data_IF_917262584938
#
_entry.id   IF_917262584938
#
_cell.length_a   1.000
_cell.length_b   1.000
_cell.length_c   1.000
_cell.angle_alpha   90.00
_cell.angle_beta   90.00
_cell.angle_gamma   90.00
#
_symmetry.space_group_name_H-M   'P 1'
#
loop_
_entity.id
_entity.type
_entity.pdbx_description
1 polymer ?
#
# COMPACT_ATOMS: atom_id res chain seq x y z
N UNK A 1 14.45 13.40 -5.66
CA UNK A 1 15.10 14.43 -6.43
C UNK A 1 16.29 14.47 -7.51
N UNK A 2 16.06 15.74 -8.09
CA UNK A 2 16.77 15.34 -9.59
C UNK A 2 16.37 17.30 -9.81
N UNK A 3 17.77 17.79 -10.40
CA UNK A 3 17.38 18.93 -10.88
C UNK A 3 16.88 18.69 -12.16
N UNK A 4 15.86 19.31 -12.97
CA UNK A 4 15.25 19.25 -14.29
C UNK A 4 15.92 20.00 -15.06
N UNK A 5 16.50 21.26 -15.19
CA UNK A 5 16.89 22.64 -15.35
C UNK A 5 17.99 23.16 -14.77
N UNK A 6 18.82 23.69 -15.32
CA UNK A 6 19.86 24.70 -14.33
C UNK A 6 20.32 25.54 -15.52
N UNK A 7 20.45 26.95 -15.23
CA UNK A 7 20.84 28.30 -16.20
C UNK A 7 22.41 28.60 -15.59
N UNK A 8 23.54 28.39 -16.91
CA UNK A 8 24.59 29.14 -16.34
C UNK A 8 25.31 28.33 -15.47
N UNK A 9 24.84 26.68 -15.45
CA UNK A 9 25.73 25.81 -14.21
C UNK A 9 25.29 24.13 -15.21
N UNK A 10 26.07 23.71 -15.26
CA UNK A 10 26.40 22.09 -15.55
C UNK A 10 27.01 21.09 -14.66
N UNK A 11 26.20 19.70 -14.74
CA UNK A 11 27.20 19.03 -14.05
C UNK A 11 27.40 17.75 -14.65
N UNK A 12 28.29 16.81 -14.14
CA UNK A 12 28.55 15.78 -15.15
C UNK A 12 28.07 14.93 -13.97
N UNK A 13 27.93 14.54 -12.34
CA UNK A 13 27.99 13.55 -11.81
C UNK A 13 26.23 14.00 -10.98
N UNK A 14 25.33 12.83 -10.76
CA UNK A 14 23.86 13.17 -9.90
C UNK A 14 24.35 13.67 -8.36
N UNK A 15 25.57 13.44 -8.06
CA UNK A 15 26.18 13.51 -6.25
C UNK A 15 26.75 15.07 -6.87
N UNK A 16 27.05 15.61 -7.30
CA UNK A 16 27.26 17.34 -7.68
C UNK A 16 25.98 17.84 -8.04
N UNK A 17 25.20 17.36 -8.13
CA UNK A 17 23.48 18.30 -8.50
C UNK A 17 23.21 18.18 -7.01
N UNK A 18 23.18 17.17 -6.01
CA UNK A 18 22.50 17.17 -4.83
C UNK A 18 23.73 17.87 -3.73
N UNK A 19 24.54 18.10 -3.84
CA UNK A 19 25.82 18.79 -3.39
C UNK A 19 25.44 20.09 -3.67
N UNK A 20 25.24 20.49 -4.64
CA UNK A 20 24.53 22.16 -5.09
C UNK A 20 23.51 22.20 -4.64
N UNK A 21 22.52 21.22 -4.69
CA UNK A 21 20.77 22.13 -3.99
C UNK A 21 21.13 22.09 -2.27
N UNK A 22 22.33 21.08 -1.59
CA UNK A 22 22.60 21.47 -0.59
C UNK A 22 23.16 22.94 -0.52
N UNK A 23 24.40 23.23 -1.19
CA UNK A 23 24.76 24.79 -0.99
C UNK A 23 23.81 26.11 -0.98
N UNK A 24 23.04 25.19 -1.93
CA UNK A 24 21.49 26.38 -2.23
C UNK A 24 20.30 26.09 -1.22
N UNK A 25 20.69 25.82 0.23
CA UNK A 25 20.08 25.26 1.39
C UNK A 25 18.79 24.58 0.95
N UNK A 26 18.53 23.46 -0.27
CA UNK A 26 17.49 22.62 -0.23
C UNK A 26 17.53 21.63 0.85
N UNK A 27 16.88 21.00 1.41
CA UNK A 27 16.96 19.98 2.24
C UNK A 27 16.98 18.73 1.07
N UNK A 28 18.05 17.60 1.13
CA UNK A 28 18.46 16.81 0.24
C UNK A 28 18.39 15.67 1.16
N UNK A 29 18.02 14.69 0.54
CA UNK A 29 17.69 13.23 2.06
C UNK A 29 19.13 12.78 1.28
N UNK A 30 19.35 11.79 2.13
CA UNK A 30 20.72 11.14 2.83
C UNK A 30 20.67 10.65 1.57
N UNK A 31 22.13 10.07 0.98
CA UNK A 31 22.80 10.05 -0.32
C UNK A 31 23.91 9.63 -0.07
N UNK A 32 24.54 8.19 -0.92
CA UNK A 32 25.92 7.55 -0.82
C UNK A 32 26.32 7.29 -2.22
N UNK A 33 27.53 7.26 -2.48
CA UNK A 33 28.37 6.41 -3.91
C UNK A 33 28.79 5.37 -3.27
N UNK A 34 28.53 4.22 -4.18
CA UNK A 34 28.81 3.41 -4.12
C UNK A 34 29.60 2.79 -5.37
N UNK A 35 31.09 2.06 -5.28
CA UNK A 35 31.28 1.75 -6.44
C UNK A 35 31.13 0.11 -6.56
N UNK A 36 30.64 -0.38 -6.05
CA UNK A 36 30.69 -1.72 -5.82
C UNK A 36 28.92 -2.17 -5.83
N UNK A 37 28.72 -3.39 -6.36
CA UNK A 37 27.32 -3.91 -5.91
C UNK A 37 27.21 -4.39 -3.95
N UNK A 38 28.16 -4.85 -3.90
CA UNK A 38 28.20 -5.42 -2.75
C UNK A 38 28.70 -3.70 -1.67
N UNK A 39 28.92 -2.85 -2.01
CA UNK A 39 28.87 -1.70 -1.08
C UNK A 39 27.20 -1.30 -0.85
N UNK A 40 26.90 -1.41 -2.29
CA UNK A 40 25.38 -0.62 -2.67
C UNK A 40 24.94 -1.32 -1.62
N UNK A 41 24.73 -2.64 -1.65
CA UNK A 41 24.00 -3.93 -0.84
C UNK A 41 23.94 -3.65 0.31
N UNK A 42 25.04 -3.32 1.24
CA UNK A 42 25.83 -2.95 2.73
C UNK A 42 24.99 -1.69 2.86
N UNK A 43 24.64 -0.56 1.90
CA UNK A 43 24.20 0.36 2.36
C UNK A 43 22.44 0.29 2.31
N UNK A 44 22.18 -0.43 1.13
CA UNK A 44 20.76 -0.59 1.61
C UNK A 44 20.08 -1.13 2.41
N UNK A 45 20.71 -2.37 3.26
CA UNK A 45 20.50 -2.58 4.47
C UNK A 45 20.19 -1.41 5.49
N UNK A 46 21.81 -1.32 5.20
CA UNK A 46 21.99 -0.01 6.66
C UNK A 46 20.81 1.17 6.61
N UNK A 47 20.20 1.44 5.69
CA UNK A 47 19.10 2.35 5.27
C UNK A 47 17.99 1.70 6.01
N UNK A 48 17.48 0.45 5.59
CA UNK A 48 16.70 -0.15 6.19
C UNK A 48 16.41 -0.23 7.51
N UNK A 49 17.66 -0.64 7.76
CA UNK A 49 17.78 -1.16 9.60
C UNK A 49 17.19 0.37 10.36
N UNK A 50 18.40 1.41 9.79
CA UNK A 50 18.38 2.59 10.18
C UNK A 50 16.90 3.73 10.45
N UNK A 51 15.97 3.26 9.79
CA UNK A 51 14.79 3.71 8.94
C UNK A 51 13.90 4.62 10.02
N UNK A 52 13.36 3.70 11.17
CA UNK A 52 13.10 4.66 12.04
C UNK A 52 13.74 5.48 12.84
N UNK A 53 15.07 5.91 12.27
CA UNK A 53 15.96 7.18 12.91
C UNK A 53 15.76 8.59 12.13
N UNK A 54 14.97 7.98 11.10
CA UNK A 54 15.14 9.35 10.10
C UNK A 54 13.53 10.23 10.73
N UNK A 55 13.47 11.35 9.88
CA UNK A 55 12.48 12.58 10.82
C UNK A 55 11.03 12.18 9.41
N UNK A 56 11.45 10.97 8.54
CA UNK A 56 10.23 10.99 7.67
C UNK A 56 10.11 9.29 6.97
N UNK A 57 9.00 8.81 6.89
CA UNK A 57 9.06 7.42 6.42
C UNK A 57 9.61 7.14 5.22
N UNK A 58 10.31 5.83 4.98
CA UNK A 58 11.16 5.42 4.22
C UNK A 58 10.51 4.20 3.67
N UNK A 59 9.86 3.43 2.43
CA UNK A 59 10.09 2.56 2.21
C UNK A 59 10.58 1.93 0.98
N UNK A 60 11.72 2.22 1.02
CA UNK A 60 12.75 1.59 0.50
C UNK A 60 14.40 2.44 0.11
N UNK A 61 14.71 2.39 -1.13
CA UNK A 61 16.22 2.92 -1.68
C UNK A 61 16.21 3.05 -3.08
N UNK A 62 16.45 4.03 -3.50
CA UNK A 62 16.61 4.24 -4.76
C UNK A 62 17.96 4.44 -5.69
N UNK A 63 18.57 3.40 -6.17
CA UNK A 63 20.22 3.20 -6.77
C UNK A 63 19.97 4.01 -8.16
N UNK A 64 20.80 5.26 -8.62
CA UNK A 64 20.68 5.92 -10.01
C UNK A 64 22.22 5.34 -10.16
N UNK A 65 22.16 5.73 -11.62
CA UNK A 65 23.92 5.71 -12.19
C UNK A 65 24.38 7.41 -12.15
N UNK A 66 25.22 7.57 -11.23
CA UNK A 66 25.65 8.79 -11.01
C UNK A 66 26.13 9.24 -12.13
N UNK A 67 27.18 9.17 -13.15
CA UNK A 67 27.25 9.67 -14.59
C UNK A 67 25.89 10.24 -15.17
N UNK A 68 25.74 11.59 -15.34
CA UNK A 68 24.72 11.99 -16.06
C UNK A 68 25.25 11.32 -17.51
N UNK A 69 25.97 11.47 -18.24
CA UNK A 69 25.97 11.09 -19.70
C UNK A 69 25.96 9.52 -20.12
N UNK A 70 25.98 8.98 -19.14
CA UNK A 70 25.55 7.52 -19.09
C UNK A 70 24.08 7.47 -18.71
N UNK A 71 23.26 8.05 -18.04
CA UNK A 71 22.02 7.89 -17.97
C UNK A 71 21.12 8.47 -19.28
N UNK A 72 22.04 9.35 -20.14
CA UNK A 72 21.54 9.95 -21.80
C UNK A 72 21.67 8.74 -22.40
N UNK A 73 22.73 8.08 -22.32
CA UNK A 73 22.91 6.49 -23.18
C UNK A 73 22.10 5.71 -22.71
N UNK A 74 21.51 5.22 -21.05
CA UNK A 74 21.17 4.60 -21.26
C UNK A 74 19.57 4.69 -21.10
N UNK A 75 18.82 5.79 -21.18
CA UNK A 75 17.75 6.36 -21.94
C UNK A 75 16.40 6.15 -20.68
N UNK A 76 15.38 5.54 -21.48
CA UNK A 76 14.18 5.40 -20.38
C UNK A 76 13.11 5.13 -21.34
N UNK A 77 12.19 3.80 -20.83
CA UNK A 77 11.14 3.22 -21.56
C UNK A 77 10.26 4.34 -21.11
N UNK A 78 8.83 4.09 -22.15
CA UNK A 78 7.81 4.80 -22.11
C UNK A 78 6.91 5.24 -20.03
N UNK A 79 7.48 4.69 -19.45
CA UNK A 79 7.20 4.69 -17.90
C UNK A 79 8.59 4.50 -16.84
N UNK A 80 9.44 4.49 -16.85
CA UNK A 80 10.46 4.84 -16.29
C UNK A 80 12.06 4.70 -16.98
N UNK A 81 13.21 5.33 -16.24
CA UNK A 81 14.47 5.71 -16.82
C UNK A 81 14.66 3.95 -16.22
N UNK A 82 15.53 4.21 -17.51
CA UNK A 82 16.82 3.29 -17.21
C UNK A 82 17.86 2.61 -16.20
N UNK A 83 18.18 3.69 -16.00
CA UNK A 83 19.34 4.39 -15.10
C UNK A 83 19.36 4.41 -13.68
N UNK A 84 18.14 3.99 -13.29
CA UNK A 84 17.36 4.22 -11.90
C UNK A 84 16.56 2.58 -11.53
N UNK A 85 16.79 1.92 -10.24
CA UNK A 85 16.12 0.75 -10.02
C UNK A 85 16.42 1.59 -8.49
N UNK A 86 14.54 0.87 -7.92
CA UNK A 86 13.94 0.95 -6.84
C UNK A 86 14.47 -0.43 -6.04
N UNK A 87 14.75 -0.24 -4.83
CA UNK A 87 14.48 -1.46 -4.26
C UNK A 87 13.42 -1.24 -2.97
N UNK A 88 12.69 -1.62 -2.67
CA UNK A 88 11.43 -1.72 -2.04
C UNK A 88 11.87 -2.45 -0.91
N UNK A 89 11.85 -2.08 0.88
CA UNK A 89 11.87 -2.83 1.87
C UNK A 89 11.01 -3.99 1.85
N UNK A 90 11.01 -5.05 2.69
CA UNK A 90 9.85 -5.94 2.81
C UNK A 90 8.94 -5.02 3.51
N UNK A 91 7.68 -5.10 3.59
CA UNK A 91 6.38 -4.63 4.53
C UNK A 91 6.90 -4.68 5.80
N UNK A 92 6.58 -3.54 7.07
CA UNK A 92 6.49 -3.81 7.88
C UNK A 92 5.03 -4.83 8.54
N UNK A 93 5.27 -5.96 9.12
CA UNK A 93 4.62 -6.75 9.64
C UNK A 93 3.96 -6.60 11.02
N UNK A 94 2.66 -6.89 11.60
CA UNK A 94 2.84 -6.87 12.93
C UNK A 94 1.36 -7.64 13.62
N UNK A 95 1.43 -8.51 14.79
CA UNK A 95 0.64 -8.88 15.23
C UNK A 95 -0.78 -8.22 15.70
N UNK A 96 -2.19 -8.72 15.28
CA UNK A 96 -3.09 -8.39 15.72
C UNK A 96 -4.37 -9.08 15.90
N UNK A 97 -5.62 -8.93 16.31
CA UNK A 97 -6.68 -9.67 16.73
C UNK A 97 -7.69 -9.48 16.53
N UNK A 98 -8.42 -10.35 15.50
CA UNK A 98 -9.42 -10.10 14.93
C UNK A 98 -11.01 -10.21 15.96
N UNK A 99 -11.55 -8.58 16.23
CA UNK A 99 -11.97 -8.49 16.82
C UNK A 99 -13.68 -8.43 16.34
N UNK A 100 -13.81 -8.58 15.24
CA UNK A 100 -15.27 -8.87 14.56
C UNK A 100 -14.57 -8.70 13.02
N UNK A 101 -15.74 -9.11 11.99
CA UNK A 101 -15.61 -9.27 10.56
C UNK A 101 -17.33 -8.41 10.00
N UNK A 102 -16.75 -7.29 9.38
CA UNK A 102 -17.90 -6.46 8.76
C UNK A 102 -17.99 -6.63 7.60
N UNK A 103 -19.25 -6.62 6.73
CA UNK A 103 -19.26 -7.10 5.45
C UNK A 103 -19.88 -5.65 4.81
N UNK A 104 -19.32 -4.79 3.81
CA UNK A 104 -19.35 -3.79 3.19
C UNK A 104 -19.94 -4.00 1.39
N UNK A 105 -20.88 -3.24 1.02
CA UNK A 105 -21.85 -3.51 -0.29
C UNK A 105 -21.12 -2.66 -0.73
N UNK A 106 -20.25 -3.08 -1.82
CA UNK A 106 -20.16 -2.17 -3.01
C UNK A 106 -20.93 -1.32 -4.47
N UNK A 107 -20.62 -0.89 -4.93
CA UNK A 107 -20.99 -0.50 -6.13
C UNK A 107 -22.37 -1.18 -7.05
N UNK A 108 -21.79 -2.15 -7.29
CA UNK A 108 -22.62 -3.65 -8.24
C UNK A 108 -22.91 -4.32 -6.60
N UNK A 109 -23.10 -4.13 -5.86
CA UNK A 109 -24.07 -5.21 -5.12
C UNK A 109 -22.93 -5.93 -4.54
N UNK A 110 -21.44 -6.23 -4.96
CA UNK A 110 -20.44 -7.47 -4.29
C UNK A 110 -20.70 -7.07 -2.97
N UNK A 111 -20.47 -8.29 -2.17
CA UNK A 111 -20.43 -8.32 -0.49
C UNK A 111 -19.00 -8.68 -0.11
N UNK A 112 -18.17 -7.26 0.34
CA UNK A 112 -16.87 -7.20 0.68
C UNK A 112 -16.37 -7.59 1.96
N UNK A 113 -16.09 -8.79 2.57
CA UNK A 113 -16.06 -8.84 3.90
C UNK A 113 -14.50 -8.03 4.16
N UNK A 114 -14.71 -7.59 5.76
CA UNK A 114 -13.75 -6.59 6.04
C UNK A 114 -13.25 -6.98 7.51
N UNK A 115 -12.01 -7.25 7.92
CA UNK A 115 -11.42 -7.16 9.47
C UNK A 115 -11.42 -6.07 10.46
N UNK A 116 -12.39 -6.00 11.84
CA UNK A 116 -12.24 -5.12 12.52
C UNK A 116 -10.88 -5.32 13.26
N UNK A 117 -9.83 -5.27 13.39
CA UNK A 117 -9.06 -5.85 14.19
C UNK A 117 -8.16 -4.69 15.38
N UNK A 118 -8.04 -5.44 16.38
CA UNK A 118 -7.17 -4.43 17.56
C UNK A 118 -6.69 -3.58 17.16
N UNK A 119 -6.31 -2.14 17.77
CA UNK A 119 -6.07 -1.19 17.19
C UNK A 119 -3.88 -1.54 17.10
N UNK A 120 -3.24 -1.74 16.30
CA UNK A 120 -2.09 -1.91 16.25
C UNK A 120 -1.24 -0.79 15.12
N UNK A 121 -0.35 0.05 15.86
CA UNK A 121 0.56 0.98 15.03
C UNK A 121 1.27 -0.23 13.74
N UNK A 122 1.50 0.39 12.45
CA UNK A 122 1.82 -0.35 11.64
C UNK A 122 2.78 1.03 10.60
N UNK A 123 3.31 1.20 10.32
CA UNK A 123 4.26 2.37 9.45
C UNK A 123 3.42 3.62 9.78
N UNK A 124 3.94 3.78 10.86
CA UNK A 124 3.04 5.33 11.03
C UNK A 124 2.17 5.56 11.55
N UNK A 125 0.97 4.70 11.14
CA UNK A 125 -0.38 4.92 11.41
C UNK A 125 -1.16 3.91 12.41
N UNK A 126 -2.26 3.98 12.61
CA UNK A 126 -3.21 3.30 13.61
C UNK A 126 -3.42 2.15 12.59
N UNK A 127 -3.91 1.14 12.61
CA UNK A 127 -5.05 0.65 11.47
C UNK A 127 -5.77 -0.72 12.77
N UNK A 128 -7.08 -0.25 12.52
CA UNK A 128 -7.92 -0.95 13.13
C UNK A 128 -8.91 -2.17 11.86
N UNK A 129 -8.49 -1.52 11.03
CA UNK A 129 -9.36 -2.55 9.63
C UNK A 129 -8.49 -3.05 8.69
N UNK A 130 -8.60 -4.18 7.99
CA UNK A 130 -7.82 -5.04 7.38
C UNK A 130 -8.81 -5.62 6.40
N UNK A 131 -7.84 -5.70 4.83
CA UNK A 131 -8.90 -6.82 4.01
C UNK A 131 -8.47 -8.06 4.32
N UNK A 132 -9.62 -8.93 4.11
CA UNK A 132 -9.45 -10.00 4.48
C UNK A 132 -9.50 -10.78 2.77
N UNK A 133 -8.28 -11.46 2.41
CA UNK A 133 -7.90 -12.35 1.25
C UNK A 133 -8.11 -13.90 1.77
N UNK A 134 -8.30 -14.15 2.76
CA UNK A 134 -7.97 -15.48 3.16
C UNK A 134 -9.72 -15.95 4.16
N UNK A 135 -10.47 -17.18 3.33
CA UNK A 135 -11.74 -17.53 4.02
C UNK A 135 -11.49 -18.60 5.60
N UNK A 136 -10.80 -19.25 5.31
CA UNK A 136 -10.20 -19.62 6.77
C UNK A 136 -9.48 -18.13 8.44
N UNK A 137 -10.20 -17.12 8.25
CA UNK A 137 -10.14 -16.26 9.09
C UNK A 137 -11.35 -16.29 10.13
N UNK A 138 -11.29 -16.30 11.57
CA UNK A 138 -12.02 -16.49 12.41
C UNK A 138 -11.71 -15.40 13.37
N UNK A 139 -13.19 -14.74 14.14
CA UNK A 139 -13.15 -13.82 15.01
C UNK A 139 -12.26 -14.49 16.18
N UNK A 140 -11.50 -13.51 17.20
CA UNK A 140 -10.68 -13.96 18.15
C UNK A 140 -9.30 -14.83 17.48
N UNK A 141 -8.68 -15.03 16.16
CA UNK A 141 -7.79 -15.23 15.65
C UNK A 141 -6.72 -13.86 15.96
N UNK A 142 -5.46 -14.58 16.13
CA UNK A 142 -4.45 -13.95 15.69
C UNK A 142 -3.82 -13.38 14.21
N UNK A 143 -3.80 -12.69 13.88
CA UNK A 143 -3.31 -12.32 12.39
C UNK A 143 -1.86 -11.66 12.49
N UNK A 144 -1.38 -11.72 11.05
CA UNK A 144 -0.39 -10.54 10.72
C UNK A 144 -0.80 -9.83 9.30
N UNK A 145 -0.86 -8.53 10.09
CA UNK A 145 -1.10 -7.01 9.50
C UNK A 145 -0.16 -6.22 8.77
N UNK A 146 -0.17 -6.45 7.28
CA UNK A 146 0.76 -5.47 6.68
C UNK A 146 -0.22 -4.84 6.00
N UNK A 147 0.66 -3.68 5.47
CA UNK A 147 0.28 -2.32 4.47
C UNK A 147 0.23 -2.79 3.19
N UNK A 148 -0.77 -3.29 2.00
CA UNK A 148 -0.57 -3.89 0.75
C UNK A 148 0.03 -2.13 -0.22
N UNK A 149 0.95 -2.02 -0.61
CA UNK A 149 1.49 -0.68 -1.28
C UNK A 149 1.46 0.15 -0.47
N UNK A 150 1.87 -0.20 0.78
CA UNK A 150 2.33 0.70 2.03
C UNK A 150 0.75 1.41 2.55
N UNK A 151 -0.26 1.10 1.92
CA UNK A 151 -1.52 1.73 2.27
C UNK A 151 -2.83 1.35 2.62
N UNK A 152 -2.81 0.13 2.02
CA UNK A 152 -4.24 -0.47 2.39
C UNK A 152 -3.59 -2.22 3.05
N UNK A 153 -4.29 -1.55 4.55
CA UNK A 153 -4.23 -2.76 5.36
C UNK A 153 -4.87 -4.10 4.98
N UNK A 154 -3.73 -5.26 5.35
CA UNK A 154 -4.53 -6.62 4.78
C UNK A 154 -3.59 -7.72 5.40
N UNK A 155 -4.73 -8.46 5.74
CA UNK A 155 -4.64 -9.78 6.62
C UNK A 155 -3.49 -10.74 6.06
N UNK A 156 -2.07 -10.98 6.42
CA UNK A 156 -1.78 -12.09 5.19
C UNK A 156 -2.02 -13.48 5.62
N UNK A 157 -1.41 -13.91 6.48
CA UNK A 157 -1.75 -15.10 7.49
C UNK A 157 -2.74 -14.73 8.86
N UNK A 158 -3.04 -15.92 9.50
CA UNK A 158 -3.66 -16.71 10.76
C UNK A 158 -2.87 -17.08 11.41
N UNK A 159 -2.00 -17.11 12.64
CA UNK A 159 -1.21 -17.50 13.40
C UNK A 159 -1.58 -18.74 14.39
N UNK A 160 -2.22 -19.85 13.55
CA UNK A 160 -3.07 -20.82 13.94
C UNK A 160 -2.19 -21.54 15.20
N UNK A 161 -0.93 -21.14 15.32
CA UNK A 161 -0.54 -21.68 16.52
C UNK A 161 -1.61 -21.33 17.58
N UNK A 162 -1.84 -20.22 18.03
CA UNK A 162 -2.35 -18.89 18.77
C UNK A 162 -4.12 -18.93 18.43
N UNK A 163 -4.08 -20.14 17.72
CA UNK A 163 -6.01 -19.76 17.99
C UNK A 163 -6.60 -20.98 18.95
N UNK A 164 -7.50 -20.01 19.68
CA UNK A 164 -8.35 -20.10 20.52
C UNK A 164 -9.50 -21.08 20.23
N UNK A 165 -9.98 -22.14 21.18
CA UNK A 165 -10.98 -23.49 20.89
C UNK A 165 -11.96 -22.57 20.46
N UNK A 166 -12.19 -20.93 21.26
CA UNK A 166 -13.62 -20.42 20.60
C UNK A 166 -13.87 -19.64 19.43
N UNK A 167 -13.12 -20.02 19.10
CA UNK A 167 -12.36 -19.22 17.75
C UNK A 167 -13.70 -19.69 16.90
N UNK A 168 -14.65 -18.51 16.31
CA UNK A 168 -15.91 -18.58 15.86
C UNK A 168 -15.69 -18.85 14.07
N UNK A 169 -15.64 -19.60 13.27
CA UNK A 169 -15.80 -19.51 11.88
C UNK A 169 -16.87 -18.49 11.68
N UNK A 170 -16.34 -17.67 10.23
CA UNK A 170 -17.11 -16.78 9.75
C UNK A 170 -17.75 -16.94 8.22
N UNK A 171 -18.88 -16.81 8.21
CA UNK A 171 -19.60 -17.19 7.16
C UNK A 171 -20.09 -15.71 6.35
N UNK A 172 -20.21 -15.33 5.29
CA UNK A 172 -21.01 -14.55 4.80
C UNK A 172 -22.59 -14.17 4.91
N UNK A 173 -23.10 -13.48 5.18
CA UNK A 173 -24.45 -13.78 5.50
C UNK A 173 -25.70 -13.88 4.39
N UNK A 174 -26.10 -14.92 3.86
CA UNK A 174 -27.28 -15.20 3.14
C UNK A 174 -28.03 -13.89 2.65
N UNK A 175 -27.98 -13.14 3.61
CA UNK A 175 -29.11 -11.58 3.25
C UNK A 175 -27.84 -10.99 3.50
N UNK A 176 -28.47 -9.56 2.42
CA UNK A 176 -27.83 -7.89 2.17
C UNK A 176 -27.57 -7.59 3.79
N UNK A 177 -26.63 -6.99 4.14
CA UNK A 177 -27.17 -6.29 5.89
C UNK A 177 -27.37 -5.19 5.92
N UNK A 178 -27.56 -4.71 4.79
CA UNK A 178 -27.79 -2.83 4.39
C UNK A 178 -29.69 -3.14 3.95
N UNK A 179 -30.01 -3.61 3.06
CA UNK A 179 -31.53 -3.87 2.84
C UNK A 179 -32.22 -5.09 2.86
N UNK A 180 -31.50 -6.66 3.27
CA UNK A 180 -32.20 -7.58 4.04
C UNK A 180 -32.64 -8.43 2.60
N UNK A 181 -32.39 -7.88 1.60
CA UNK A 181 -32.93 -8.41 0.08
C UNK A 181 -31.55 -9.81 0.15
N UNK A 182 -32.05 -10.96 -0.25
CA UNK A 182 -31.51 -12.17 -0.54
C UNK A 182 -30.11 -12.24 -1.14
N UNK A 183 -29.12 -12.42 -1.31
CA UNK A 183 -27.58 -12.77 -1.93
C UNK A 183 -27.41 -13.78 -2.67
N UNK A 184 -27.04 -13.51 -3.89
CA UNK A 184 -26.75 -14.63 -5.13
C UNK A 184 -25.07 -14.66 -5.43
N UNK A 185 -24.73 -16.08 -6.08
CA UNK A 185 -23.08 -16.11 -5.86
C UNK A 185 -22.97 -15.61 -7.66
N UNK A 186 -22.08 -15.22 -7.93
CA UNK A 186 -21.84 -14.79 -9.66
C UNK A 186 -21.57 -15.91 -10.23
N UNK A 187 -21.83 -16.40 -11.34
CA UNK A 187 -21.89 -17.69 -12.10
C UNK A 187 -20.49 -18.52 -12.31
N UNK A 188 -19.66 -17.19 -11.86
CA UNK A 188 -17.89 -17.79 -11.77
C UNK A 188 -17.98 -18.30 -10.42
N UNK A 189 -18.51 -18.04 -9.83
CA UNK A 189 -18.15 -18.12 -8.07
C UNK A 189 -17.43 -17.09 -7.30
N UNK A 190 -17.15 -16.17 -7.69
CA UNK A 190 -15.80 -15.62 -7.51
C UNK A 190 -16.68 -14.20 -6.31
N UNK A 191 -17.69 -13.81 -6.46
CA UNK A 191 -18.35 -12.61 -5.49
C UNK A 191 -19.52 -13.44 -5.49
N UNK A 192 -19.77 -12.60 -4.37
CA UNK A 192 -21.52 -12.95 -3.53
C UNK A 192 -22.37 -11.61 -3.92
N UNK A 193 -23.62 -11.37 -4.25
CA UNK A 193 -24.36 -9.70 -4.42
C UNK A 193 -25.48 -9.94 -3.47
N UNK A 194 -25.38 -8.75 -3.16
CA UNK A 194 -26.89 -8.06 -3.14
C UNK A 194 -28.10 -8.00 -4.59
N UNK A 195 -28.83 -9.12 -4.23
CA UNK A 195 -30.14 -8.58 -5.13
C UNK A 195 -31.03 -7.57 -5.57
N UNK A 196 -30.87 -6.71 -4.14
CA UNK A 196 -31.77 -5.87 -4.05
C UNK A 196 -31.97 -4.88 -4.75
N UNK A 197 -32.71 -4.54 -5.68
CA UNK A 197 -32.40 -2.85 -7.37
C UNK A 197 -32.49 -1.89 -5.93
N UNK A 198 -33.06 -1.65 -5.39
CA UNK A 198 -33.13 -0.54 -4.21
C UNK A 198 -32.45 -0.06 -3.11
N UNK A 199 -31.87 -1.29 -3.08
CA UNK A 199 -30.40 -0.95 -2.32
C UNK A 199 -29.95 -0.12 -1.67
N UNK A 200 -29.67 0.51 -0.50
CA UNK A 200 -29.05 1.76 -0.47
C UNK A 200 -27.99 2.11 -0.69
N UNK A 201 -26.94 0.98 0.18
CA UNK A 201 -25.95 1.01 -0.10
C UNK A 201 -25.30 1.27 -1.44
N UNK A 202 -25.58 0.56 -2.45
CA UNK A 202 -25.79 0.64 -3.92
C UNK A 202 -26.15 1.75 -4.60
N UNK A 203 -27.41 2.56 -4.24
CA UNK A 203 -27.56 3.77 -4.43
C UNK A 203 -26.51 4.60 -4.28
N UNK A 204 -25.88 4.49 -2.83
CA UNK A 204 -25.16 5.94 -2.40
C UNK A 204 -23.66 5.67 -2.97
N UNK A 205 -23.46 4.64 -3.40
CA UNK A 205 -21.95 4.08 -3.84
C UNK A 205 -22.53 4.49 -5.65
N UNK A 206 -23.06 4.14 -5.88
CA UNK A 206 -23.46 5.43 -7.61
C UNK A 206 -23.79 6.70 -7.46
N UNK A 207 -24.04 6.86 -6.49
CA UNK A 207 -23.49 8.78 -6.67
C UNK A 207 -22.34 8.83 -6.36
N UNK A 208 -21.80 8.57 -5.35
CA UNK A 208 -20.95 8.77 -5.48
C UNK A 208 -19.68 8.84 -5.95
N UNK A 209 -19.58 7.65 -6.91
CA UNK A 209 -19.09 7.15 -7.87
C UNK A 209 -18.71 8.22 -9.28
N UNK A 210 -20.49 8.90 -9.54
CA UNK A 210 -21.31 9.42 -10.56
C UNK A 210 -20.35 10.69 -10.22
N UNK A 211 -20.33 11.17 -8.48
CA UNK A 211 -20.07 12.48 -8.46
C UNK A 211 -17.48 12.21 -8.78
N UNK A 212 -17.19 11.55 -8.39
CA UNK A 212 -16.05 10.74 -8.76
C UNK A 212 -15.21 11.31 -10.01
N UNK A 213 -13.94 11.88 -10.00
CA UNK A 213 -12.58 12.24 -10.43
C UNK A 213 -13.15 10.99 -12.02
N UNK A 214 -13.26 9.59 -11.91
CA UNK A 214 -13.18 8.75 -13.32
C UNK A 214 -14.56 8.61 -13.75
N UNK A 215 -15.87 9.55 -13.31
CA UNK A 215 -17.21 9.88 -13.82
C UNK A 215 -17.09 11.12 -14.38
N UNK A 216 -17.35 11.94 -13.36
CA UNK A 216 -18.45 13.37 -14.05
C UNK A 216 -17.11 14.62 -13.05
N UNK A 217 -16.24 14.11 -12.30
CA UNK A 217 -15.22 14.87 -11.84
C UNK A 217 -15.80 16.02 -11.62
N UNK A 218 -16.85 15.93 -9.95
CA UNK A 218 -17.43 17.10 -9.54
C UNK A 218 -16.91 17.49 -8.23
N UNK A 219 -16.15 18.14 -8.17
CA UNK A 219 -15.32 19.07 -7.03
C UNK A 219 -16.54 20.32 -5.85
N UNK A 220 -16.71 19.78 -5.09
CA UNK A 220 -17.16 20.84 -3.98
C UNK A 220 -16.68 21.59 -2.89
#
# INVERSE_FOLDING_TARGET
FNIQWAEGKTFTTHTETLEYLQEQRFKVIPHYTCSTIREMSERIAALGDGREEFPFDIDGAVVKVNNLTDRTTLGSTAKFPRWAAAYKYPPEQKESVVEDIVVQVGRTGVLTPKAVVKAVRLAGTTVTNATLHNQDIRIGDTVLVQKAGEIIPEIVSVIKEKRTPDAVPYHLPDHCPVCGAPVARDEDGAHIRCTGAECPAQRLRHIVHFASRDAMDIEG
#
